data_IF_963191963350
#
_entry.id   IF_963191963350
#
_cell.length_a   1.000
_cell.length_b   1.000
_cell.length_c   1.000
_cell.angle_alpha   90.00
_cell.angle_beta   90.00
_cell.angle_gamma   90.00
#
_symmetry.space_group_name_H-M   'P 1'
#
loop_
_entity.id
_entity.type
_entity.pdbx_description
1 polymer ?
#
# COMPACT_ATOMS: atom_id res chain seq x y z
N UNK A 1 -56.61 9.81 1.42
CA UNK A 1 -56.55 10.76 0.37
C UNK A 1 -55.02 10.64 0.75
N UNK A 2 -54.74 9.99 -0.06
CA UNK A 2 -52.77 9.38 -0.08
C UNK A 2 -52.38 10.39 -0.70
N UNK A 3 -51.11 11.32 -0.48
CA UNK A 3 -50.23 12.02 -1.86
C UNK A 3 -49.20 11.42 -1.77
N UNK A 4 -48.56 10.72 -3.21
CA UNK A 4 -47.26 10.50 -3.45
C UNK A 4 -46.69 11.67 -4.51
N UNK A 5 -45.52 11.75 -3.79
CA UNK A 5 -44.45 11.99 -4.57
C UNK A 5 -43.83 12.32 -5.63
N UNK A 6 -44.19 12.90 -6.39
CA UNK A 6 -43.17 12.72 -7.68
C UNK A 6 -41.99 12.83 -7.52
N UNK A 7 -40.59 11.77 -7.88
CA UNK A 7 -39.80 12.19 -8.20
C UNK A 7 -39.20 12.75 -9.59
N UNK A 8 -38.58 13.76 -9.89
CA UNK A 8 -37.98 14.47 -10.98
C UNK A 8 -36.54 13.95 -11.14
N UNK A 9 -36.24 12.92 -11.97
CA UNK A 9 -34.77 12.51 -12.63
C UNK A 9 -34.75 13.89 -13.40
N UNK A 10 -33.50 14.18 -12.82
CA UNK A 10 -32.72 15.25 -13.89
C UNK A 10 -31.46 14.57 -14.49
N UNK A 11 -31.63 14.12 -16.27
CA UNK A 11 -30.69 13.29 -16.54
C UNK A 11 -30.05 14.86 -17.32
N UNK A 12 -28.69 14.95 -16.74
CA UNK A 12 -27.55 16.08 -16.89
C UNK A 12 -26.38 15.09 -17.95
N UNK A 13 -26.62 15.33 -19.31
CA UNK A 13 -25.50 14.79 -20.13
C UNK A 13 -24.61 16.10 -20.40
N UNK A 14 -22.87 15.69 -19.84
CA UNK A 14 -22.17 17.08 -20.34
C UNK A 14 -21.04 15.80 -20.73
N UNK A 15 -21.05 16.08 -22.12
CA UNK A 15 -19.95 15.31 -23.14
C UNK A 15 -18.79 16.53 -22.80
N UNK A 16 -17.37 15.94 -22.38
CA UNK A 16 -16.59 16.67 -22.37
C UNK A 16 -15.40 16.37 -23.31
N UNK A 17 -14.78 17.49 -24.22
CA UNK A 17 -14.18 17.25 -26.14
C UNK A 17 -13.32 17.21 -25.05
N UNK A 18 -12.36 15.91 -25.35
CA UNK A 18 -10.09 16.05 -25.52
C UNK A 18 -9.89 16.88 -26.47
N UNK A 19 -8.92 17.89 -26.09
CA UNK A 19 -8.26 17.88 -28.06
C UNK A 19 -7.17 16.88 -28.12
N UNK A 20 -6.77 16.62 -29.39
CA UNK A 20 -5.84 15.81 -29.70
C UNK A 20 -4.72 16.50 -30.00
N UNK A 21 -3.06 16.44 -28.92
CA UNK A 21 -2.39 17.18 -29.37
C UNK A 21 -1.26 16.18 -30.24
N UNK A 22 -0.82 17.19 -31.63
CA UNK A 22 -0.37 16.82 -32.60
C UNK A 22 0.77 16.35 -32.16
N UNK A 23 1.61 15.71 -32.71
CA UNK A 23 2.80 14.86 -33.12
C UNK A 23 3.97 16.24 -33.29
N UNK A 24 5.28 15.90 -33.13
CA UNK A 24 6.46 16.85 -33.50
C UNK A 24 7.61 16.15 -33.73
N UNK A 25 7.72 15.91 -35.25
CA UNK A 25 8.85 14.75 -35.89
C UNK A 25 10.13 15.81 -35.30
N UNK A 26 11.09 15.31 -35.03
CA UNK A 26 12.32 16.00 -34.70
C UNK A 26 13.84 14.98 -35.40
N UNK A 27 14.28 15.24 -36.84
CA UNK A 27 14.96 14.40 -37.18
C UNK A 27 16.62 15.17 -36.19
N UNK A 28 17.63 14.30 -35.70
CA UNK A 28 18.97 14.75 -35.42
C UNK A 28 19.78 13.46 -36.34
N UNK A 29 20.24 14.71 -36.71
CA UNK A 29 21.32 14.15 -38.12
C UNK A 29 22.21 13.48 -37.24
N UNK A 30 22.51 12.68 -37.39
CA UNK A 30 24.24 11.92 -36.89
C UNK A 30 25.53 12.46 -38.25
N UNK A 31 26.32 13.05 -37.04
CA UNK A 31 27.94 13.30 -37.01
C UNK A 31 29.12 12.49 -36.61
N UNK A 32 29.01 11.51 -37.23
CA UNK A 32 30.58 10.86 -36.46
C UNK A 32 31.61 10.98 -37.25
N UNK A 33 32.46 11.52 -36.19
CA UNK A 33 34.03 12.00 -36.22
C UNK A 33 34.78 11.09 -35.73
N UNK A 34 35.46 9.99 -36.43
CA UNK A 34 36.73 9.75 -36.00
C UNK A 34 38.02 10.39 -35.79
N UNK A 35 38.09 10.19 -34.24
CA UNK A 35 39.31 11.18 -34.10
C UNK A 35 40.64 9.76 -33.48
N UNK A 36 41.56 9.31 -34.06
CA UNK A 36 41.98 8.24 -33.58
C UNK A 36 43.63 8.86 -32.71
N UNK A 37 44.10 8.97 -31.93
CA UNK A 37 45.10 8.78 -30.71
C UNK A 37 45.01 8.28 -29.97
N UNK A 38 46.25 7.59 -30.42
CA UNK A 38 46.78 6.48 -29.52
C UNK A 38 47.84 7.94 -28.65
N UNK A 39 47.84 6.70 -27.64
CA UNK A 39 48.63 7.97 -26.15
C UNK A 39 48.93 6.22 -25.49
N UNK A 40 50.22 5.99 -25.80
CA UNK A 40 51.42 5.11 -24.97
C UNK A 40 51.08 5.03 -23.32
N UNK A 41 51.00 3.92 -23.01
CA UNK A 41 50.64 3.41 -21.73
C UNK A 41 51.48 3.93 -20.82
N UNK A 42 51.42 4.21 -19.64
CA UNK A 42 51.30 4.48 -18.47
C UNK A 42 51.13 4.12 -17.41
N UNK A 43 51.52 2.74 -17.32
CA UNK A 43 50.30 1.93 -15.78
C UNK A 43 50.93 2.77 -14.62
N UNK A 44 49.97 3.24 -14.24
CA UNK A 44 49.91 3.97 -12.90
C UNK A 44 48.80 2.96 -12.49
N UNK A 45 49.38 2.22 -11.66
CA UNK A 45 48.75 1.42 -10.84
C UNK A 45 48.09 1.97 -9.48
N UNK A 46 46.77 1.96 -10.01
CA UNK A 46 45.48 2.37 -9.50
C UNK A 46 45.02 1.26 -8.49
N UNK A 47 45.61 1.89 -7.15
CA UNK A 47 45.34 0.99 -6.15
C UNK A 47 43.44 1.00 -6.16
N UNK A 48 42.67 0.17 -6.39
CA UNK A 48 41.26 -0.14 -6.36
C UNK A 48 41.18 0.08 -4.41
N UNK A 49 41.31 1.20 -3.80
CA UNK A 49 40.53 1.83 -3.01
C UNK A 49 39.36 1.38 -2.85
N UNK A 50 39.18 0.04 -2.00
CA UNK A 50 37.76 -0.63 -1.27
C UNK A 50 37.35 0.72 -1.01
N UNK A 51 36.31 0.92 -2.18
CA UNK A 51 35.12 1.87 -1.45
C UNK A 51 33.92 0.86 -0.48
N UNK A 52 34.60 1.48 1.14
CA UNK A 52 33.84 1.09 2.20
C UNK A 52 32.58 1.36 1.72
N UNK A 53 31.81 0.24 1.12
CA UNK A 53 30.41 0.72 0.57
C UNK A 53 29.49 0.79 2.56
N UNK A 54 29.26 2.18 2.18
CA UNK A 54 28.72 2.61 3.43
C UNK A 54 27.92 1.49 3.74
N UNK A 55 27.16 0.86 4.94
CA UNK A 55 26.04 -0.19 5.16
C UNK A 55 25.34 0.24 4.80
N UNK A 56 24.31 -0.33 3.74
CA UNK A 56 23.42 0.35 3.45
C UNK A 56 22.16 -0.52 4.88
N UNK A 57 21.14 -0.11 4.69
CA UNK A 57 20.00 -0.21 6.20
C UNK A 57 20.02 -1.87 5.88
N UNK A 58 19.94 -2.28 7.11
CA UNK A 58 20.58 -3.27 7.46
C UNK A 58 19.16 -4.41 7.47
N UNK A 59 18.15 -3.90 6.78
CA UNK A 59 17.41 -4.86 7.19
C UNK A 59 16.28 -4.54 6.32
N UNK A 60 14.52 -5.34 6.13
CA UNK A 60 13.35 -5.12 5.87
C UNK A 60 12.97 -4.69 6.64
N UNK A 61 12.06 -3.99 5.88
CA UNK A 61 10.63 -2.93 6.87
C UNK A 61 10.00 -3.91 7.90
N UNK A 62 10.76 -3.20 8.84
CA UNK A 62 9.90 -4.25 10.42
C UNK A 62 8.94 -4.01 10.35
N UNK A 63 8.06 -3.29 10.40
CA UNK A 63 6.46 -2.98 10.63
C UNK A 63 5.80 -1.58 10.01
N UNK A 64 4.56 -2.31 9.67
CA UNK A 64 3.96 -1.59 9.46
C UNK A 64 2.82 -0.87 10.21
N UNK A 65 2.76 0.38 10.12
CA UNK A 65 1.83 1.19 11.41
C UNK A 65 0.39 1.25 10.92
N UNK A 66 -1.00 0.79 11.58
CA UNK A 66 -2.09 1.54 10.69
C UNK A 66 -2.78 2.31 11.61
N UNK A 67 -3.74 3.04 11.59
CA UNK A 67 -4.58 3.62 12.63
C UNK A 67 -6.02 3.39 12.47
N UNK A 68 -6.88 2.97 13.56
CA UNK A 68 -8.20 2.37 13.26
C UNK A 68 -8.81 3.88 14.19
N UNK A 69 -10.31 3.50 13.94
CA UNK A 69 -11.30 3.92 15.00
C UNK A 69 -11.70 2.98 15.75
N UNK A 70 -11.60 1.53 15.42
CA UNK A 70 -11.89 0.62 16.59
C UNK A 70 -11.15 -0.61 16.22
N UNK A 71 -10.62 -0.98 17.71
CA UNK A 71 -9.32 -1.63 17.39
C UNK A 71 -9.80 -2.93 17.08
N UNK A 72 -10.93 -3.30 17.79
CA UNK A 72 -11.81 -4.64 17.42
C UNK A 72 -12.24 -5.29 16.11
N UNK A 73 -12.83 -4.03 15.79
CA UNK A 73 -13.12 -4.36 13.72
C UNK A 73 -11.99 -4.48 13.20
N UNK A 74 -10.38 -3.50 13.70
CA UNK A 74 -9.58 -3.82 13.14
C UNK A 74 -8.84 -5.43 12.82
N UNK A 75 -8.89 -5.53 14.14
CA UNK A 75 -8.52 -7.00 14.87
C UNK A 75 -9.08 -8.20 13.85
N UNK A 76 -11.02 -7.86 14.22
CA UNK A 76 -11.52 -9.49 13.77
C UNK A 76 -10.97 -8.80 11.81
N UNK A 77 -11.51 -7.86 11.16
CA UNK A 77 -10.60 -7.71 10.13
C UNK A 77 -9.54 -8.33 9.21
N UNK A 78 -8.19 -8.21 10.21
CA UNK A 78 -6.83 -8.95 9.70
C UNK A 78 -6.55 -9.90 9.75
N UNK A 79 -7.32 -11.07 11.43
CA UNK A 79 -7.75 -12.05 11.40
C UNK A 79 -8.15 -13.01 10.43
N UNK A 80 -9.83 -12.41 10.45
CA UNK A 80 -10.77 -13.47 10.18
C UNK A 80 -10.83 -13.45 8.47
N UNK A 81 -10.42 -12.20 8.00
CA UNK A 81 -11.05 -11.51 5.98
C UNK A 81 -9.12 -12.26 5.92
N UNK A 82 -8.35 -11.47 6.34
CA UNK A 82 -6.83 -11.31 5.74
C UNK A 82 -6.79 -12.33 6.26
N UNK A 83 -6.56 -12.93 6.81
CA UNK A 83 -5.79 -14.35 8.13
C UNK A 83 -4.75 -14.06 8.36
N UNK A 84 -4.57 -13.13 9.33
CA UNK A 84 -3.22 -12.61 10.13
C UNK A 84 -3.30 -13.67 11.12
N UNK A 85 -1.99 -13.34 11.91
CA UNK A 85 -2.02 -14.14 13.61
C UNK A 85 -2.62 -12.48 14.56
N UNK A 86 -2.98 -12.50 15.63
CA UNK A 86 -3.03 -11.54 16.51
C UNK A 86 -1.69 -12.16 17.95
N UNK A 87 -0.87 -11.49 17.62
CA UNK A 87 0.06 -12.09 18.79
C UNK A 87 -0.21 -10.94 20.32
N UNK A 88 -0.55 -9.94 19.68
CA UNK A 88 -1.37 -9.28 21.54
C UNK A 88 -1.93 -8.18 20.98
N UNK A 89 -2.84 -7.81 21.85
CA UNK A 89 -3.78 -7.02 22.18
C UNK A 89 -3.04 -6.12 23.44
N UNK A 90 -2.93 -4.83 23.66
CA UNK A 90 -2.58 -3.86 24.57
C UNK A 90 -2.80 -2.90 25.33
N UNK A 91 -2.77 -2.08 25.75
CA UNK A 91 -2.88 -0.29 26.30
C UNK A 91 -1.33 0.29 26.42
N UNK A 92 -1.11 1.18 25.92
CA UNK A 92 0.11 2.23 26.13
C UNK A 92 -0.43 3.31 26.88
N UNK A 93 0.13 2.67 28.22
CA UNK A 93 -0.29 4.61 28.82
C UNK A 93 0.62 5.19 28.31
N UNK A 94 -0.05 7.09 29.01
CA UNK A 94 1.11 7.68 28.75
C UNK A 94 2.80 7.84 29.65
N UNK A 95 3.45 8.23 28.90
CA UNK A 95 4.99 7.76 29.64
C UNK A 95 5.47 6.29 29.03
N UNK A 96 4.63 5.49 28.84
CA UNK A 96 5.30 4.30 28.27
C UNK A 96 5.97 4.16 27.43
N UNK A 97 6.28 4.81 26.28
CA UNK A 97 7.25 4.98 25.14
C UNK A 97 7.07 7.10 24.88
N UNK A 98 7.99 7.16 25.29
CA UNK A 98 8.09 8.87 25.07
C UNK A 98 7.96 9.21 23.49
N UNK A 99 8.32 8.43 22.58
CA UNK A 99 8.22 8.20 20.78
C UNK A 99 7.02 7.84 20.11
N UNK A 100 6.08 7.28 20.69
CA UNK A 100 4.96 6.90 20.32
C UNK A 100 3.99 8.01 19.90
N UNK A 101 3.60 9.30 20.89
CA UNK A 101 3.08 10.26 20.54
C UNK A 101 3.46 10.53 19.70
N UNK A 102 4.83 11.33 19.42
CA UNK A 102 5.36 11.63 18.51
C UNK A 102 5.25 11.03 17.26
N UNK A 103 5.34 9.55 16.83
CA UNK A 103 5.37 9.11 15.51
C UNK A 103 3.97 9.05 14.78
N UNK A 104 3.07 8.90 16.20
CA UNK A 104 1.40 9.30 15.23
C UNK A 104 0.97 10.60 15.21
N UNK A 105 1.33 11.79 15.99
CA UNK A 105 1.23 13.15 16.25
C UNK A 105 0.16 13.29 16.56
N UNK A 106 0.06 12.68 18.35
CA UNK A 106 -1.22 12.24 19.57
C UNK A 106 -0.50 13.13 20.60
N UNK A 107 -1.80 13.48 20.98
CA UNK A 107 -1.73 14.24 22.12
C UNK A 107 -1.07 13.12 23.41
N UNK A 108 -0.55 13.72 24.39
CA UNK A 108 0.29 12.77 24.99
C UNK A 108 0.03 11.88 26.23
N UNK A 109 -1.81 12.33 26.95
CA UNK A 109 -2.06 12.30 27.94
C UNK A 109 -3.14 11.56 28.10
N UNK A 110 -3.40 10.47 26.53
CA UNK A 110 -4.30 9.46 26.82
C UNK A 110 -3.46 8.61 26.89
N UNK A 111 -4.32 7.09 26.86
CA UNK A 111 -3.83 5.57 26.85
C UNK A 111 -4.30 5.59 25.75
N UNK A 112 -3.59 4.70 24.66
CA UNK A 112 -3.72 4.03 23.26
C UNK A 112 -3.76 2.39 23.61
N UNK A 113 -5.14 1.92 23.46
CA UNK A 113 -5.15 0.56 22.61
C UNK A 113 -4.65 0.11 21.35
N UNK A 114 -3.82 -1.27 21.40
CA UNK A 114 -2.75 -1.56 20.14
C UNK A 114 -2.94 -3.31 20.03
N UNK A 115 -2.35 -3.63 18.88
CA UNK A 115 -2.21 -4.65 18.82
C UNK A 115 -1.27 -4.53 17.88
N UNK A 116 -0.58 -6.05 18.01
CA UNK A 116 0.67 -7.05 16.81
C UNK A 116 -0.05 -7.81 16.34
N UNK A 117 0.14 -8.03 14.89
CA UNK A 117 -0.68 -9.04 14.32
C UNK A 117 0.62 -9.53 13.71
N UNK A 118 1.01 -10.80 12.87
CA UNK A 118 1.99 -11.29 12.50
C UNK A 118 1.31 -12.07 10.89
N UNK A 119 2.16 -12.45 9.82
CA UNK A 119 2.18 -13.29 8.56
C UNK A 119 2.51 -14.81 9.44
N UNK A 120 2.47 -15.67 8.51
CA UNK A 120 3.19 -17.18 8.37
C UNK A 120 4.69 -16.61 8.59
N UNK A 121 5.35 -15.43 7.85
CA UNK A 121 6.33 -14.92 7.17
C UNK A 121 7.38 -14.15 8.18
N UNK A 122 6.24 -13.19 8.67
CA UNK A 122 6.48 -11.44 9.16
C UNK A 122 5.96 -11.61 10.77
N UNK A 123 7.32 -11.79 11.48
CA UNK A 123 6.29 -11.81 12.89
C UNK A 123 6.38 -10.14 13.48
N UNK A 124 5.29 -9.68 14.24
CA UNK A 124 4.67 -8.85 14.53
C UNK A 124 5.19 -7.89 13.13
N UNK A 125 4.60 -8.28 11.83
CA UNK A 125 4.80 -6.98 10.90
C UNK A 125 3.62 -6.02 10.77
N UNK A 126 2.69 -6.11 10.98
CA UNK A 126 1.50 -4.85 11.23
C UNK A 126 1.61 -4.64 12.82
N UNK A 127 1.16 -3.47 13.29
CA UNK A 127 0.93 -2.47 14.14
C UNK A 127 -0.14 -2.00 13.92
N UNK A 128 -1.47 -2.21 14.94
CA UNK A 128 -2.88 -1.55 14.85
C UNK A 128 -2.91 -0.91 16.17
N UNK A 129 -2.85 0.90 15.81
CA UNK A 129 -3.11 1.75 16.64
C UNK A 129 -4.71 2.21 16.79
N UNK A 130 -5.51 2.19 17.88
CA UNK A 130 -7.11 2.87 18.21
C UNK A 130 -6.94 3.90 18.11
N UNK A 131 -7.21 4.85 17.11
CA UNK A 131 -8.00 6.73 17.33
C UNK A 131 -9.20 6.66 17.15
N UNK A 132 -10.31 6.54 17.71
CA UNK A 132 -11.62 6.29 17.90
C UNK A 132 -11.67 7.90 16.87
N UNK A 133 -11.03 9.33 17.20
CA UNK A 133 -11.15 10.45 16.82
C UNK A 133 -10.29 10.70 15.23
N UNK A 134 -9.71 9.47 14.88
CA UNK A 134 -9.25 10.14 13.35
C UNK A 134 -10.71 10.11 12.20
N UNK A 135 -9.89 11.23 11.38
CA UNK A 135 -10.28 11.34 10.23
C UNK A 135 -10.27 10.12 9.27
N UNK A 136 -11.46 9.86 8.59
CA UNK A 136 -11.78 8.66 7.69
C UNK A 136 -11.56 9.37 6.55
N UNK A 137 -11.41 9.22 5.28
CA UNK A 137 -11.15 9.78 4.08
C UNK A 137 -12.67 9.46 3.72
N UNK A 138 -13.18 10.49 3.07
CA UNK A 138 -14.06 10.42 2.06
C UNK A 138 -14.50 9.15 0.95
N UNK A 139 -15.25 8.65 0.22
CA UNK A 139 -14.77 7.79 -0.60
C UNK A 139 -13.80 7.64 -1.98
N UNK A 140 -14.23 9.77 -2.47
CA UNK A 140 -13.86 10.04 -3.68
C UNK A 140 -12.46 10.50 -3.18
N UNK A 141 -12.00 10.01 -2.06
CA UNK A 141 -10.77 10.67 -1.68
C UNK A 141 -9.46 9.93 -2.19
N UNK A 142 -8.08 10.46 -2.54
CA UNK A 142 -6.94 9.74 -2.56
C UNK A 142 -6.65 8.96 -1.47
N UNK A 143 -6.74 7.45 -1.32
CA UNK A 143 -6.12 6.73 -0.67
C UNK A 143 -5.22 6.79 0.26
N UNK A 144 -5.59 6.78 1.61
CA UNK A 144 -3.76 7.58 2.81
C UNK A 144 -2.67 6.41 2.80
N UNK A 145 -3.23 4.75 2.49
CA UNK A 145 -2.10 3.93 2.48
C UNK A 145 -2.86 2.77 1.83
N UNK A 146 -2.19 2.42 1.30
CA UNK A 146 -2.04 0.94 0.42
C UNK A 146 -1.04 -0.28 0.90
N UNK A 147 -1.75 -1.14 1.66
CA UNK A 147 -0.90 -2.31 1.70
C UNK A 147 -0.93 -3.33 1.03
N UNK A 148 0.27 -4.07 0.34
CA UNK A 148 0.34 -5.27 -0.24
C UNK A 148 0.38 -6.56 0.51
N UNK A 149 -0.14 -7.21 0.36
CA UNK A 149 -0.23 -8.72 1.08
C UNK A 149 -0.12 -9.69 0.07
N UNK A 150 0.42 -11.09 0.14
CA UNK A 150 0.47 -12.05 -0.58
C UNK A 150 -0.03 -12.97 0.28
N UNK A 151 -1.65 -13.69 -0.32
CA UNK A 151 -2.21 -14.49 0.22
C UNK A 151 -1.92 -16.05 -0.48
N UNK A 152 -2.75 -16.78 0.66
CA UNK A 152 -2.84 -18.44 -0.75
C UNK A 152 -3.66 -18.61 -1.34
N UNK A 153 -5.06 -18.29 -1.12
CA UNK A 153 -6.29 -18.24 -1.94
C UNK A 153 -7.10 -16.83 -1.95
N UNK A 154 -6.69 -15.95 -2.77
CA UNK A 154 -7.41 -14.86 -3.45
C UNK A 154 -9.24 -14.71 -3.38
N UNK A 155 -9.69 -15.69 -3.94
CA UNK A 155 -10.70 -15.56 -3.81
C UNK A 155 -11.28 -15.89 -2.76
N UNK A 156 -10.80 -17.09 -1.41
CA UNK A 156 -11.65 -17.61 -0.42
C UNK A 156 -11.68 -16.32 0.42
N UNK A 157 -10.04 -14.94 0.13
CA UNK A 157 -10.04 -13.49 1.09
C UNK A 157 -10.93 -12.65 0.52
N UNK A 158 -10.96 -12.39 -1.13
CA UNK A 158 -12.33 -11.65 -1.33
C UNK A 158 -13.40 -11.82 -1.00
N UNK A 159 -13.57 -13.07 -1.22
CA UNK A 159 -15.42 -13.62 -0.62
C UNK A 159 -15.54 -13.48 0.93
N UNK A 160 -15.08 -13.43 2.05
CA UNK A 160 -15.20 -13.72 3.42
C UNK A 160 -15.03 -11.74 3.47
N UNK A 161 -14.35 -10.89 2.59
CA UNK A 161 -14.24 -9.46 2.77
C UNK A 161 -15.92 -8.89 2.24
N UNK A 162 -16.07 -9.70 1.20
CA UNK A 162 -17.48 -9.55 0.72
C UNK A 162 -18.71 -9.50 1.78
N UNK A 163 -18.75 -10.88 2.16
CA UNK A 163 -19.53 -11.15 3.21
C UNK A 163 -19.50 -10.27 4.69
N UNK A 164 -18.65 -10.35 4.68
CA UNK A 164 -17.96 -9.07 6.09
C UNK A 164 -19.17 -7.61 5.70
N UNK A 165 -19.43 -7.15 4.59
CA UNK A 165 -19.97 -5.82 3.91
C UNK A 165 -18.34 -5.17 3.39
N UNK A 166 -17.55 -5.56 3.80
CA UNK A 166 -16.27 -4.75 2.89
C UNK A 166 -16.26 -4.38 1.11
N UNK A 167 -16.04 -3.45 0.70
CA UNK A 167 -15.84 -2.91 -0.67
C UNK A 167 -14.89 -3.63 -1.02
N UNK A 168 -15.09 -4.72 -2.58
CA UNK A 168 -14.06 -5.01 -2.79
C UNK A 168 -13.90 -5.05 -4.58
N UNK A 169 -12.69 -4.74 -4.97
CA UNK A 169 -12.62 -4.44 -6.41
C UNK A 169 -12.84 -5.76 -7.18
N UNK A 170 -13.17 -5.99 -8.58
CA UNK A 170 -13.03 -7.02 -9.22
C UNK A 170 -12.23 -7.56 -9.60
N UNK A 171 -11.84 -8.79 -9.04
CA UNK A 171 -9.83 -9.50 -9.10
C UNK A 171 -9.40 -9.02 -10.89
N UNK A 172 -8.40 -8.59 -10.68
CA UNK A 172 -7.55 -8.49 -12.27
C UNK A 172 -6.35 -9.38 -12.20
N UNK A 173 -6.02 -9.85 -13.24
CA UNK A 173 -5.01 -10.86 -13.53
C UNK A 173 -3.82 -10.08 -14.32
N UNK A 174 -3.08 -11.01 -13.93
CA UNK A 174 -1.64 -10.17 -14.93
C UNK A 174 -0.24 -11.23 -15.03
N UNK A 175 0.79 -10.59 -15.63
CA UNK A 175 2.26 -10.96 -15.72
C UNK A 175 2.92 -10.59 -15.17
N UNK A 176 4.15 -10.46 -14.16
CA UNK A 176 5.17 -9.91 -13.88
C UNK A 176 5.92 -10.15 -14.76
N UNK A 177 6.95 -8.98 -15.33
CA UNK A 177 8.07 -9.23 -16.34
C UNK A 177 9.19 -10.60 -16.52
N UNK A 178 9.24 -11.63 -15.71
CA UNK A 178 9.28 -12.57 -15.42
C UNK A 178 8.56 -13.61 -16.18
N UNK A 179 7.39 -13.77 -16.59
CA UNK A 179 6.61 -14.39 -17.12
C UNK A 179 5.09 -15.18 -15.62
N UNK A 180 5.95 -14.76 -14.60
CA UNK A 180 4.93 -15.30 -13.33
C UNK A 180 3.94 -14.47 -13.74
N UNK A 181 2.87 -15.33 -13.29
CA UNK A 181 1.48 -15.00 -13.94
C UNK A 181 0.78 -14.37 -12.18
N UNK A 182 -0.08 -13.50 -11.93
CA UNK A 182 -0.29 -13.28 -10.45
C UNK A 182 -2.46 -12.74 -10.49
N UNK A 183 -2.94 -12.83 -9.81
CA UNK A 183 -3.85 -12.34 -9.52
C UNK A 183 -4.12 -11.34 -8.31
N UNK A 184 -4.61 -10.49 -8.18
CA UNK A 184 -5.10 -9.19 -6.90
C UNK A 184 -6.43 -8.89 -7.32
N UNK A 185 -6.51 -8.21 -5.88
CA UNK A 185 -7.80 -7.88 -5.41
C UNK A 185 -7.74 -6.89 -4.64
N UNK A 186 -8.51 -5.69 -4.37
CA UNK A 186 -8.92 -4.17 -3.80
C UNK A 186 -9.82 -4.75 -2.87
N UNK A 187 -9.20 -4.96 -1.33
CA UNK A 187 -10.22 -4.51 -0.70
C UNK A 187 -10.10 -2.74 0.14
N UNK A 188 -11.25 -2.59 0.86
CA UNK A 188 -11.36 -1.17 1.59
C UNK A 188 -11.23 -1.93 3.16
N UNK A 189 -10.58 -1.41 3.69
CA UNK A 189 -10.72 -2.41 4.95
C UNK A 189 -11.04 -0.96 5.76
N UNK A 190 -10.83 -1.36 6.94
CA UNK A 190 -11.18 -0.20 8.39
C UNK A 190 -10.33 0.74 8.09
N UNK A 191 -11.35 1.90 8.51
CA UNK A 191 -10.76 3.27 8.56
C UNK A 191 -10.33 3.69 6.25
N UNK A 192 -10.95 3.22 5.73
CA UNK A 192 -10.45 3.10 4.54
C UNK A 192 -9.02 2.68 4.31
N UNK A 193 -8.55 1.93 4.93
CA UNK A 193 -7.07 1.70 4.36
C UNK A 193 -7.38 0.59 2.77
N UNK A 194 -6.65 0.89 2.05
CA UNK A 194 -6.59 0.18 1.13
C UNK A 194 -5.21 -1.02 1.10
N UNK A 195 -6.11 -2.72 0.87
CA UNK A 195 -6.01 -3.60 1.26
C UNK A 195 -5.72 -4.46 -0.13
N UNK A 196 -4.44 -4.17 -0.90
CA UNK A 196 -4.14 -4.86 -2.21
C UNK A 196 -3.68 -6.36 -1.81
N UNK A 197 -4.48 -7.24 -1.70
CA UNK A 197 -3.86 -8.65 -1.79
C UNK A 197 -3.62 -9.40 -3.39
N UNK A 198 -2.32 -10.11 -3.26
CA UNK A 198 -2.48 -10.54 -4.23
C UNK A 198 -1.61 -12.23 -4.18
N UNK A 199 -1.94 -12.98 -4.87
CA UNK A 199 -1.62 -15.00 -5.36
C UNK A 199 -0.85 -14.49 -6.28
N UNK A 200 -0.02 -15.37 -6.45
CA UNK A 200 0.88 -16.10 -7.51
C UNK A 200 -0.01 -17.07 -8.10
N UNK A 201 -0.12 -17.26 -9.28
CA UNK A 201 -0.71 -18.68 -9.77
C UNK A 201 0.31 -19.61 -10.67
N UNK A 202 -0.11 -20.50 -9.99
CA UNK A 202 0.74 -21.73 -10.19
C UNK A 202 0.38 -21.60 -11.87
N UNK A 203 1.83 -21.97 -12.94
CA UNK A 203 1.67 -22.42 -14.51
C UNK A 203 0.93 -23.42 -14.47
#
# INVERSE_FOLDING_TARGET
MNATPLIHVVRGQAARLFPRVSSCLSLSLSLSLFLSLAVTGVAIGASAGETASSPGPSGHIKRVALQVPDLELGILFFTDIIGLQLNRAFTMKPGDDPYFPKVFNLEHDRPVRAALLSTSKESRGLFLAELPEMRIPARDEPAVSVIMMEVADLEAVQQRAAEAGYETIDPQFGSAPDGTRYGEVLIVGPARHHILIFQYLKP
#
